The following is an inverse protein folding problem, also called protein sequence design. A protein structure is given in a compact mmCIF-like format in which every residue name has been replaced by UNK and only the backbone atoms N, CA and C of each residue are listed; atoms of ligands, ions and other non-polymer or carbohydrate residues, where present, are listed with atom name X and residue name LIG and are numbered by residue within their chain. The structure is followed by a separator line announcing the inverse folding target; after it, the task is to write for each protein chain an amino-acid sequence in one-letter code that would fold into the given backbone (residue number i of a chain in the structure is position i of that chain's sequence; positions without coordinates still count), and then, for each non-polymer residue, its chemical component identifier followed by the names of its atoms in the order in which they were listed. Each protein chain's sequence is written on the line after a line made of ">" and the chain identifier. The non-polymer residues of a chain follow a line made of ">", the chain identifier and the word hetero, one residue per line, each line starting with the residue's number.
data_IF_986213145647
#
_entry.id   IF_986213145647
#
_cell.length_a   1.000
_cell.length_b   1.000
_cell.length_c   1.000
_cell.angle_alpha   90.00
_cell.angle_beta   90.00
_cell.angle_gamma   90.00
#
_symmetry.space_group_name_H-M   'P 1'
#
loop_
_entity.id
_entity.type
_entity.pdbx_description
1 polymer ?
#
# COMPACT_ATOMS: atom_id res chain seq x y z
N UNK A 1 6.13 7.40 2.11
CA UNK A 1 5.35 6.79 2.44
C UNK A 1 5.64 5.97 3.92
N UNK A 2 4.16 5.39 4.55
CA UNK A 2 4.43 4.84 5.76
C UNK A 2 4.52 3.14 5.50
N UNK A 3 4.75 2.35 4.80
CA UNK A 3 4.93 0.68 4.54
C UNK A 3 6.16 0.38 3.76
N UNK A 4 6.59 -0.49 4.55
CA UNK A 4 7.57 -1.01 4.11
C UNK A 4 8.23 -2.53 4.58
N UNK A 5 9.12 -3.47 4.32
CA UNK A 5 8.93 -5.01 4.34
C UNK A 5 8.90 -5.35 5.58
N UNK A 6 8.82 -4.58 6.42
CA UNK A 6 7.93 -5.45 7.87
C UNK A 6 6.42 -5.26 7.89
N UNK A 7 6.11 -4.70 6.95
CA UNK A 7 4.34 -4.35 6.48
C UNK A 7 4.20 -5.80 5.36
N UNK A 8 5.03 -6.06 4.87
CA UNK A 8 5.09 -7.03 3.45
C UNK A 8 5.84 -6.33 2.45
N UNK A 9 5.94 -5.19 2.23
CA UNK A 9 6.53 -4.70 0.83
C UNK A 9 8.16 -5.31 0.59
N UNK A 10 8.29 -6.18 -0.22
CA UNK A 10 9.34 -6.63 -0.27
C UNK A 10 10.89 -5.76 -0.35
N UNK A 11 11.76 -5.77 0.17
CA UNK A 11 12.71 -5.29 -0.45
C UNK A 11 13.31 -4.98 -2.16
N UNK A 12 13.06 -6.35 -2.73
CA UNK A 12 13.10 -6.79 -3.88
C UNK A 12 12.59 -5.34 -5.06
N UNK A 13 11.41 -5.30 -4.77
CA UNK A 13 10.92 -3.94 -5.31
C UNK A 13 11.76 -2.74 -5.02
N UNK A 14 12.69 -2.39 -4.44
CA UNK A 14 13.63 -1.46 -4.50
C UNK A 14 13.95 -1.37 -6.28
N UNK A 15 13.69 -0.05 -6.73
CA UNK A 15 14.03 0.98 -7.95
C UNK A 15 13.20 -0.38 -9.02
N UNK A 16 12.42 -1.18 -8.72
CA UNK A 16 11.58 -1.72 -9.60
C UNK A 16 10.41 -1.55 -9.70
N UNK A 17 9.06 -0.70 -8.27
CA UNK A 17 8.11 -0.75 -8.04
C UNK A 17 7.68 0.56 -8.31
N UNK A 18 6.11 0.97 -8.70
CA UNK A 18 5.82 1.47 -8.76
C UNK A 18 4.09 1.63 -8.58
N UNK A 19 3.79 2.74 -7.80
CA UNK A 19 2.36 2.51 -7.06
C UNK A 19 1.80 4.04 -7.66
N UNK A 20 0.11 3.82 -7.60
CA UNK A 20 -0.55 4.73 -8.36
C UNK A 20 -1.07 5.90 -7.58
N UNK A 21 -0.94 7.13 -8.17
CA UNK A 21 -1.47 8.21 -7.48
C UNK A 21 -2.11 9.24 -8.22
N UNK A 22 -3.42 9.80 -7.98
CA UNK A 22 -3.83 10.51 -8.55
C UNK A 22 -3.89 10.54 -10.16
N UNK A 23 -4.10 9.33 -10.66
CA UNK A 23 -3.80 8.96 -12.09
C UNK A 23 -2.54 8.67 -12.89
N UNK A 24 -1.66 8.87 -12.07
CA UNK A 24 -0.65 8.45 -12.51
C UNK A 24 0.44 7.23 -11.54
N UNK A 25 1.27 6.63 -12.71
CA UNK A 25 2.10 5.48 -11.48
C UNK A 25 3.16 6.59 -11.34
N UNK A 26 3.84 6.28 -10.05
CA UNK A 26 5.27 6.69 -9.35
C UNK A 26 5.66 5.90 -8.99
N UNK A 27 7.24 6.29 -9.34
CA UNK A 27 8.40 5.07 -9.27
C UNK A 27 8.42 4.94 -7.39
N UNK A 28 9.26 4.12 -7.00
CA UNK A 28 9.51 3.85 -5.57
C UNK A 28 11.04 4.45 -5.86
N UNK A 29 11.34 5.44 -4.96
CA UNK A 29 13.26 5.81 -5.22
C UNK A 29 13.81 4.92 -4.22
N UNK A 30 15.14 5.04 -3.77
CA UNK A 30 15.96 4.51 -3.10
C UNK A 30 15.29 3.22 -2.70
N UNK A 31 15.80 2.70 -1.35
CA UNK A 31 15.95 1.70 -0.44
C UNK A 31 14.43 1.16 -0.08
N UNK A 32 13.51 0.29 -0.17
CA UNK A 32 12.44 0.05 1.02
C UNK A 32 13.36 0.12 2.01
N UNK A 33 12.66 0.59 3.39
CA UNK A 33 12.91 0.47 4.59
C UNK A 33 11.83 -0.63 5.46
N UNK A 34 11.98 -0.92 6.55
CA UNK A 34 11.40 -1.53 7.34
C UNK A 34 10.32 -0.96 7.06
N UNK A 35 10.12 0.19 7.93
CA UNK A 35 8.40 0.97 8.01
C UNK A 35 7.81 1.79 7.54
N UNK A 36 9.49 1.84 5.90
CA UNK A 36 9.17 3.28 4.85
C UNK A 36 9.20 2.89 3.77
N UNK A 37 8.60 3.69 2.26
CA UNK A 37 9.56 4.11 1.65
C UNK A 37 9.23 5.33 0.78
N UNK A 38 10.15 5.49 -0.14
CA UNK A 38 10.24 6.98 -0.70
C UNK A 38 9.51 7.24 -2.05
N UNK A 39 8.60 7.98 -2.94
CA UNK A 39 7.76 7.93 -4.29
C UNK A 39 8.46 8.93 -4.56
N UNK A 40 8.71 8.61 -5.94
CA UNK A 40 8.74 10.39 -6.61
C UNK A 40 7.92 10.90 -7.32
N UNK A 41 7.31 11.27 -6.74
CA UNK A 41 5.66 12.67 -7.28
C UNK A 41 6.03 13.73 -8.36
N UNK A 42 7.10 13.58 -8.79
CA UNK A 42 7.27 14.97 -10.05
C UNK A 42 6.59 14.73 -10.69
N UNK A 43 6.32 13.54 -11.20
CA UNK A 43 4.57 13.61 -12.36
C UNK A 43 3.21 13.70 -11.60
N UNK A 44 3.12 13.76 -10.58
CA UNK A 44 1.83 14.43 -9.58
C UNK A 44 2.44 15.36 -8.87
N UNK A 45 2.15 17.19 -9.28
CA UNK A 45 2.91 18.15 -8.79
C UNK A 45 2.15 18.91 -7.40
N UNK A 46 0.55 18.33 -7.67
CA UNK A 46 -0.34 18.73 -6.71
C UNK A 46 -0.36 17.81 -5.37
N UNK A 47 0.68 16.29 -5.46
CA UNK A 47 0.42 15.48 -4.74
C UNK A 47 0.88 16.20 -2.99
N UNK A 48 0.12 15.65 -2.06
CA UNK A 48 0.59 16.35 -0.59
C UNK A 48 0.34 15.24 0.16
N UNK A 49 1.02 15.34 1.87
CA UNK A 49 0.74 14.52 2.60
C UNK A 49 -0.79 14.47 3.15
N UNK A 50 -1.00 13.19 3.14
CA UNK A 50 -2.70 13.22 3.40
C UNK A 50 -3.51 12.06 2.26
N UNK A 51 -2.53 12.38 1.03
CA UNK A 51 -3.37 11.70 -0.49
C UNK A 51 -2.84 10.09 -0.33
N UNK A 52 -4.06 9.27 -0.53
CA UNK A 52 -4.16 7.83 -0.78
C UNK A 52 -2.92 7.46 -2.10
N UNK A 53 -2.20 6.26 -1.81
CA UNK A 53 -1.28 6.00 -2.53
C UNK A 53 -2.07 4.42 -3.23
N UNK A 54 -2.37 4.13 -3.99
CA UNK A 54 -2.49 2.53 -4.13
C UNK A 54 -1.41 1.88 -4.64
N UNK A 55 -0.96 0.88 -4.11
CA UNK A 55 -0.25 -0.11 -4.27
C UNK A 55 -0.48 -0.80 -4.98
N UNK A 56 -1.77 -1.69 -4.77
CA UNK A 56 -2.74 -2.56 -5.97
C UNK A 56 -4.03 -2.20 -5.46
N UNK A 57 -4.86 -3.45 -6.67
CA UNK A 57 -6.30 -3.34 -6.46
C UNK A 57 -6.81 -2.20 -7.15
N UNK A 58 -8.18 -1.70 -6.40
CA UNK A 58 -9.08 -0.44 -6.93
C UNK A 58 -8.42 0.69 -6.17
N UNK A 59 -8.46 1.83 -6.91
CA UNK A 59 -8.39 3.38 -6.90
C UNK A 59 -9.06 3.64 -6.57
N UNK A 60 -9.64 5.03 -5.63
CA UNK A 60 -10.58 6.20 -5.64
C UNK A 60 -11.65 6.36 -7.06
N UNK A 61 -10.54 5.94 -7.94
CA UNK A 61 -11.42 6.56 -8.76
C UNK A 61 -11.62 5.56 -9.76
N UNK A 62 -11.60 4.18 -9.47
CA UNK A 62 -11.73 3.15 -10.07
C UNK A 62 -11.09 2.29 -10.89
N UNK A 63 -10.02 3.14 -11.03
CA UNK A 63 -9.00 2.12 -11.94
C UNK A 63 -8.18 1.35 -11.17
N UNK A 64 -8.11 -0.26 -11.92
CA UNK A 64 -7.82 -1.11 -11.57
C UNK A 64 -5.95 -1.24 -11.56
N UNK A 65 -4.78 -1.85 -10.27
CA UNK A 65 -4.14 -1.67 -10.14
C UNK A 65 -3.45 -3.24 -9.94
N UNK A 66 -3.15 -3.72 -11.10
CA UNK A 66 -3.12 -5.27 -10.72
C UNK A 66 -2.10 -6.08 -9.76
N UNK A 67 -2.25 -6.50 -9.07
CA UNK A 67 -0.84 -7.31 -8.01
C UNK A 67 0.12 -7.91 -8.52
N UNK A 68 -0.50 -8.51 -9.86
CA UNK A 68 0.44 -9.20 -10.99
C UNK A 68 2.06 -8.70 -11.44
N UNK A 69 1.43 -7.33 -11.01
CA UNK A 69 2.78 -5.90 -11.87
C UNK A 69 4.00 -6.15 -10.55
N UNK A 70 3.45 -6.25 -9.43
CA UNK A 70 4.70 -6.56 -7.87
C UNK A 70 5.19 -7.69 -7.91
N UNK A 71 3.97 -8.76 -7.95
CA UNK A 71 4.37 -10.01 -7.94
C UNK A 71 5.57 -10.32 -9.34
N UNK A 72 4.94 -10.18 -10.59
CA UNK A 72 6.03 -10.13 -11.59
C UNK A 72 7.67 -9.30 -10.99
N UNK A 73 7.52 -8.52 -10.80
CA UNK A 73 8.96 -7.29 -10.22
C UNK A 73 9.33 -8.47 -9.04
N UNK A 74 9.20 -9.25 -8.27
CA UNK A 74 9.59 -9.77 -6.89
C UNK A 74 9.80 -10.99 -7.52
N UNK A 75 9.61 -11.23 -8.77
CA UNK A 75 9.76 -12.52 -9.76
C UNK A 75 9.20 -14.00 -8.92
N UNK A 76 8.18 -13.45 -8.56
CA UNK A 76 6.81 -14.49 -7.88
C UNK A 76 5.35 -14.11 -8.43
N UNK A 77 4.89 -15.14 -7.48
CA UNK A 77 3.22 -15.25 -8.65
C UNK A 77 2.42 -14.20 -7.14
N UNK A 78 0.86 -13.78 -7.71
CA UNK A 78 0.29 -12.94 -6.94
C UNK A 78 -0.08 -14.06 -5.59
N UNK A 79 -0.48 -15.12 -5.84
CA UNK A 79 -0.49 -15.36 -4.61
C UNK A 79 0.26 -15.39 -3.17
N UNK A 80 1.21 -15.62 -3.45
CA UNK A 80 2.45 -15.41 -2.82
C UNK A 80 2.43 -13.93 -2.28
N UNK A 81 2.77 -13.40 -3.17
CA UNK A 81 2.73 -12.00 -2.90
C UNK A 81 1.07 -10.88 -1.80
N UNK A 82 0.21 -11.75 -1.97
CA UNK A 82 -0.87 -11.45 -0.94
C UNK A 82 -0.37 -12.13 0.38
N UNK A 83 -0.26 -13.64 0.16
CA UNK A 83 0.34 -13.89 1.58
C UNK A 83 1.44 -13.31 2.19
N UNK A 84 2.13 -12.57 1.37
CA UNK A 84 3.32 -11.71 2.04
C UNK A 84 3.04 -10.41 3.13
N UNK A 85 1.19 -9.97 2.77
CA UNK A 85 0.62 -8.59 3.55
C UNK A 85 0.85 -8.96 5.17
N UNK A 86 1.97 -8.62 5.76
CA UNK A 86 1.89 -8.63 7.12
C UNK A 86 0.67 -8.60 7.74
N UNK A 87 0.71 -8.87 9.31
CA UNK A 87 -0.37 -9.08 10.60
C UNK A 87 -0.22 -7.39 11.01
N UNK A 88 0.54 -6.54 10.69
CA UNK A 88 0.86 -5.27 11.06
C UNK A 88 0.09 -4.67 10.62
N UNK A 89 -0.40 -4.78 9.62
CA UNK A 89 -1.41 -3.98 8.39
C UNK A 89 -2.76 -4.47 8.90
N UNK A 90 -3.70 -3.27 9.30
CA UNK A 90 -5.30 -3.76 9.48
C UNK A 90 -6.17 -3.89 8.32
N UNK A 91 -6.58 -5.14 8.54
CA UNK A 91 -7.40 -5.35 7.34
C UNK A 91 -8.99 -4.88 7.73
N UNK A 92 -9.16 -3.67 6.64
CA UNK A 92 -10.67 -3.01 6.62
C UNK A 92 -11.66 -3.94 5.47
N UNK A 93 -12.52 -4.41 6.36
CA UNK A 93 -13.71 -5.37 5.74
C UNK A 93 -14.68 -4.97 5.03
N UNK A 94 -15.24 -4.47 3.54
CA UNK A 94 -16.52 -3.75 3.71
C UNK A 94 -17.41 -4.84 2.69
N UNK A 95 -18.46 -4.15 3.04
CA UNK A 95 -19.58 -4.68 2.12
C UNK A 95 -20.52 -3.46 1.57
N UNK A 96 -20.63 -3.59 0.46
CA UNK A 96 -20.54 -1.90 -0.41
C UNK A 96 -19.60 -1.03 0.26
N UNK A 97 -20.80 -0.24 0.56
CA UNK A 97 -20.01 1.58 1.37
C UNK A 97 -20.25 1.25 2.77
N UNK A 98 -20.44 0.18 3.45
CA UNK A 98 -20.19 -0.04 4.92
C UNK A 98 -18.88 -1.09 5.69
N UNK A 99 -18.26 -0.25 6.63
CA UNK A 99 -17.44 -1.30 6.91
C UNK A 99 -18.10 -2.31 7.74
N UNK A 100 -17.78 -3.40 7.15
CA UNK A 100 -18.46 -4.39 8.39
C UNK A 100 -17.57 -5.08 9.39
N UNK A 101 -16.29 -5.43 9.16
CA UNK A 101 -15.32 -5.28 10.01
C UNK A 101 -13.61 -4.92 9.78
N UNK A 102 -13.21 -4.69 11.04
CA UNK A 102 -11.65 -4.26 11.12
C UNK A 102 -10.96 -5.79 12.00
N UNK A 103 -10.15 -6.58 11.26
CA UNK A 103 -9.22 -7.15 11.84
C UNK A 103 -7.94 -6.72 11.73
N UNK A 104 -7.15 -6.61 13.16
CA UNK A 104 -6.30 -6.10 13.36
C UNK A 104 -5.35 -6.92 14.39
N UNK A 105 -4.70 -7.81 14.13
CA UNK A 105 -3.60 -8.85 14.85
C UNK A 105 -2.65 -7.94 16.02
N UNK A 106 -2.17 -7.14 16.19
CA UNK A 106 -1.43 -6.34 17.05
C UNK A 106 -2.11 -5.07 17.19
N UNK A 107 -2.78 -5.02 18.46
CA UNK A 107 -3.32 -4.14 19.26
C UNK A 107 -2.12 -2.86 20.12
N UNK A 108 -1.74 -1.90 19.79
CA UNK A 108 -0.87 -1.06 20.36
C UNK A 108 -2.42 0.09 21.35
N UNK A 109 -2.05 -0.29 22.20
CA UNK A 109 -3.53 0.22 23.40
C UNK A 109 -3.39 1.83 23.61
N UNK A 110 -2.32 2.22 22.78
CA UNK A 110 -2.13 4.19 22.73
C UNK A 110 -2.25 4.37 21.11
N UNK A 111 -3.24 4.14 20.26
CA UNK A 111 -3.69 4.73 19.26
C UNK A 111 -5.30 4.41 19.17
N UNK A 112 -6.00 4.55 20.17
CA UNK A 112 -7.36 4.47 19.54
C UNK A 112 -7.32 5.91 17.73
N UNK A 113 -7.29 5.66 16.93
CA UNK A 113 -8.07 6.13 15.73
C UNK A 113 -9.59 6.64 16.62
N UNK A 114 -9.68 7.82 17.06
CA UNK A 114 -10.88 8.36 17.29
C UNK A 114 -11.64 8.13 15.37
N UNK A 115 -12.95 7.85 15.06
CA UNK A 115 -13.24 7.95 14.16
C UNK A 115 -13.36 9.48 13.32
N UNK A 116 -12.58 9.74 12.81
CA UNK A 116 -13.15 11.34 11.90
C UNK A 116 -14.67 11.42 11.66
N UNK A 117 -15.45 12.11 12.20
CA UNK A 117 -16.75 12.32 12.21
C UNK A 117 -17.13 12.50 10.27
#
# INVERSE_FOLDING_TARGET
>A
LPIGYADGLSRLLTGKASFYLHGAMVPVIGRICMDMCMLDVSAVPDAKPGDVVTIFGYDEDGTLVPCERLASAQETINYELLCQISKRIPRICHRGDKTEQILQYIVCRRQFLRPRA
#
